data_IF_295123541142
#
_entry.id   IF_295123541142
#
_cell.length_a   1.000
_cell.length_b   1.000
_cell.length_c   1.000
_cell.angle_alpha   90.00
_cell.angle_beta   90.00
_cell.angle_gamma   90.00
#
_symmetry.space_group_name_H-M   'P 1'
#
loop_
_entity.id
_entity.type
_entity.pdbx_description
1 polymer ?
#
# COMPACT_ATOMS: atom_id res chain seq x y z
N UNK A 1 10.81 -14.07 39.09
CA UNK A 1 11.39 -14.82 37.54
C UNK A 1 10.09 -14.28 36.69
N UNK A 2 10.64 -13.57 35.47
CA UNK A 2 9.98 -12.77 34.70
C UNK A 2 9.84 -13.85 33.66
N UNK A 3 8.23 -14.17 32.75
CA UNK A 3 8.10 -14.19 31.81
C UNK A 3 7.21 -13.17 30.92
N UNK A 4 7.65 -12.49 30.55
CA UNK A 4 6.63 -11.55 29.27
C UNK A 4 5.87 -12.30 28.73
N UNK A 5 4.59 -12.27 28.21
CA UNK A 5 3.55 -12.69 27.30
C UNK A 5 3.20 -11.44 26.77
N UNK A 6 3.64 -11.41 25.27
CA UNK A 6 3.35 -10.51 24.23
C UNK A 6 2.21 -9.68 24.17
N UNK A 7 2.50 -8.25 24.30
CA UNK A 7 1.14 -7.42 23.94
C UNK A 7 1.26 -7.60 22.47
N UNK A 8 -0.07 -8.54 21.79
CA UNK A 8 -0.30 -8.25 20.60
C UNK A 8 -1.43 -7.02 19.98
N UNK A 9 -0.48 -5.88 19.14
CA UNK A 9 -0.79 -4.94 18.69
C UNK A 9 -1.67 -4.79 17.84
N UNK A 10 -2.92 -5.00 18.21
CA UNK A 10 -4.41 -4.96 17.51
C UNK A 10 -5.23 -3.90 17.65
N UNK A 11 -4.58 -2.25 17.95
CA UNK A 11 -5.10 -1.21 18.15
C UNK A 11 -5.49 -0.55 16.64
N UNK A 12 -4.47 -1.05 15.44
CA UNK A 12 -4.16 -0.24 14.54
C UNK A 12 -5.13 -0.07 13.30
N UNK A 13 -6.78 -0.46 13.45
CA UNK A 13 -7.31 -1.11 11.69
C UNK A 13 -8.82 -0.21 12.43
N UNK A 14 -8.49 0.56 13.08
CA UNK A 14 -10.31 1.54 12.85
C UNK A 14 -9.69 2.88 11.39
N UNK A 15 -10.55 2.14 11.17
CA UNK A 15 -10.51 3.17 9.48
C UNK A 15 -11.86 4.37 9.71
N UNK A 16 -11.32 5.19 9.49
CA UNK A 16 -12.48 6.64 9.72
C UNK A 16 -13.45 6.21 8.67
N UNK A 17 -14.65 6.30 8.64
CA UNK A 17 -15.73 5.83 7.62
C UNK A 17 -16.26 7.65 7.02
N UNK A 18 -15.80 7.66 6.29
CA UNK A 18 -17.09 9.19 5.72
C UNK A 18 -18.29 8.43 4.58
N UNK A 19 -19.61 8.25 5.74
CA UNK A 19 -20.76 7.77 5.06
C UNK A 19 -21.74 8.33 6.05
N UNK A 20 -22.61 9.15 5.52
CA UNK A 20 -23.42 9.75 6.41
C UNK A 20 -23.66 9.58 7.41
N UNK A 21 -24.01 11.11 7.66
CA UNK A 21 -24.65 11.85 8.68
C UNK A 21 -25.30 11.17 10.15
N UNK A 22 -24.63 10.73 10.68
CA UNK A 22 -24.20 10.74 12.07
C UNK A 22 -23.78 12.02 12.85
N UNK A 23 -24.07 13.43 12.75
CA UNK A 23 -23.39 14.04 13.64
C UNK A 23 -22.65 13.21 14.57
N UNK A 24 -21.79 14.04 15.29
CA UNK A 24 -20.73 13.46 16.13
C UNK A 24 -21.07 13.35 17.87
N UNK A 25 -21.81 11.84 17.57
CA UNK A 25 -22.55 11.71 18.92
C UNK A 25 -21.61 12.29 20.20
N UNK A 26 -22.06 13.23 20.83
CA UNK A 26 -21.88 13.49 22.23
C UNK A 26 -21.78 12.53 23.15
N UNK A 27 -20.83 12.31 23.87
CA UNK A 27 -20.85 11.18 24.98
C UNK A 27 -21.55 12.12 26.18
N UNK A 28 -22.14 11.54 27.11
CA UNK A 28 -22.80 12.48 28.48
C UNK A 28 -21.07 12.95 29.36
N UNK A 29 -20.26 11.89 28.60
CA UNK A 29 -19.14 13.28 29.44
C UNK A 29 -18.62 14.46 28.77
N UNK A 30 -19.29 14.76 27.53
CA UNK A 30 -18.85 15.92 26.51
C UNK A 30 -18.09 15.43 25.68
N UNK A 31 -17.61 14.36 25.38
CA UNK A 31 -16.35 13.92 24.32
C UNK A 31 -17.18 13.99 23.01
N UNK A 32 -17.10 14.13 22.00
CA UNK A 32 -17.11 14.12 20.79
C UNK A 32 -17.03 12.27 20.41
N UNK A 33 -17.62 11.87 19.98
CA UNK A 33 -17.56 10.21 19.48
C UNK A 33 -17.07 9.85 18.38
N UNK A 34 -16.10 9.33 17.80
CA UNK A 34 -15.84 8.78 16.59
C UNK A 34 -16.83 7.75 16.59
N UNK A 35 -17.30 7.38 15.16
CA UNK A 35 -17.41 6.25 14.98
C UNK A 35 -16.69 5.34 14.42
N UNK A 36 -16.63 4.32 14.69
CA UNK A 36 -15.19 3.11 14.16
C UNK A 36 -16.39 2.04 13.12
N UNK A 37 -15.40 1.19 12.57
CA UNK A 37 -15.94 0.47 11.55
C UNK A 37 -15.04 -0.73 12.60
N UNK A 38 -15.48 -1.75 12.73
CA UNK A 38 -15.23 -2.99 13.55
C UNK A 38 -15.14 -4.01 12.11
N UNK A 39 -13.95 -4.97 11.88
CA UNK A 39 -12.99 -5.60 10.72
C UNK A 39 -12.83 -7.16 11.53
N UNK A 40 -13.80 -7.17 12.33
CA UNK A 40 -13.36 -8.44 13.40
C UNK A 40 -14.29 -9.83 12.42
N UNK A 41 -14.10 -11.18 12.35
CA UNK A 41 -14.98 -12.24 11.79
C UNK A 41 -16.32 -12.39 12.47
N UNK A 42 -16.34 -11.99 13.58
CA UNK A 42 -17.71 -11.65 14.06
C UNK A 42 -18.75 -10.25 13.92
N UNK A 43 -17.69 -9.77 13.52
CA UNK A 43 -18.42 -8.35 13.41
C UNK A 43 -17.87 -7.42 12.09
N UNK A 44 -17.93 -7.90 10.91
CA UNK A 44 -17.29 -7.05 9.86
C UNK A 44 -18.33 -6.54 9.50
N UNK A 45 -17.57 -5.07 9.07
CA UNK A 45 -18.48 -4.01 8.71
C UNK A 45 -18.84 -2.78 9.25
N UNK A 46 -19.39 -3.62 11.20
CA UNK A 46 -20.26 -3.44 11.78
C UNK A 46 -19.43 -1.97 12.73
N UNK A 47 -20.64 -1.01 12.37
CA UNK A 47 -20.19 0.16 13.25
C UNK A 47 -20.21 0.40 14.77
N UNK A 48 -18.99 1.19 15.36
CA UNK A 48 -19.26 1.25 17.07
C UNK A 48 -18.55 2.04 17.22
N UNK A 49 -19.20 2.97 18.38
CA UNK A 49 -18.53 4.20 19.24
C UNK A 49 -17.88 4.07 20.48
N UNK A 50 -16.70 4.30 20.82
CA UNK A 50 -16.09 3.98 21.97
C UNK A 50 -15.76 5.74 22.72
N UNK A 51 -16.19 5.64 24.24
CA UNK A 51 -15.78 6.81 25.46
C UNK A 51 -14.92 6.46 25.67
N UNK A 52 -13.67 6.85 26.73
CA UNK A 52 -12.21 6.13 27.30
C UNK A 52 -12.95 5.90 28.85
N UNK A 53 -14.03 6.92 28.94
CA UNK A 53 -14.94 6.87 30.29
C UNK A 53 -16.33 5.96 30.42
N UNK A 54 -16.50 5.33 28.98
CA UNK A 54 -17.43 4.60 29.16
C UNK A 54 -16.73 3.06 28.25
N UNK A 55 -18.25 2.17 28.30
CA UNK A 55 -17.87 0.98 27.15
C UNK A 55 -18.33 1.47 26.05
N UNK A 56 -17.85 0.68 24.92
CA UNK A 56 -18.34 0.89 23.67
C UNK A 56 -19.95 -0.03 22.89
N UNK A 57 -19.91 0.98 22.37
CA UNK A 57 -21.53 1.07 21.85
C UNK A 57 -21.62 0.67 20.51
N UNK A 58 -22.51 -0.16 20.22
CA UNK A 58 -23.10 -0.64 18.87
C UNK A 58 -23.65 0.65 18.12
N UNK A 59 -23.47 0.91 17.27
CA UNK A 59 -24.18 1.73 16.41
C UNK A 59 -25.09 1.04 15.01
N UNK A 60 -24.69 0.25 14.40
CA UNK A 60 -25.33 -0.56 13.66
C UNK A 60 -26.12 -1.91 14.55
N UNK A 61 -27.07 -2.11 13.69
CA UNK A 61 -27.60 -3.53 14.41
C UNK A 61 -26.70 -4.81 13.55
N UNK A 62 -26.53 -6.18 14.60
CA UNK A 62 -25.72 -7.10 14.27
C UNK A 62 -25.79 -7.59 12.76
N UNK A 63 -24.70 -8.13 12.44
CA UNK A 63 -24.86 -8.36 11.30
C UNK A 63 -24.89 -9.46 10.98
N UNK A 64 -25.83 -9.52 9.39
CA UNK A 64 -26.15 -10.95 9.08
C UNK A 64 -25.28 -12.00 9.07
N UNK A 65 -25.91 -13.29 9.70
CA UNK A 65 -25.14 -15.04 9.42
C UNK A 65 -24.43 -14.89 7.98
N UNK A 66 -24.50 -14.48 7.20
CA UNK A 66 -24.07 -14.87 5.93
C UNK A 66 -23.02 -13.88 5.54
N UNK A 67 -23.41 -12.07 6.27
CA UNK A 67 -22.14 -11.07 6.24
C UNK A 67 -20.96 -11.26 7.02
N UNK A 68 -21.09 -12.45 7.92
CA UNK A 68 -20.11 -12.72 8.85
C UNK A 68 -19.44 -13.86 7.92
N UNK A 69 -20.46 -14.62 7.32
CA UNK A 69 -19.28 -15.76 6.53
C UNK A 69 -18.13 -14.84 5.27
N UNK A 70 -18.77 -14.26 4.81
CA UNK A 70 -18.78 -14.04 3.00
C UNK A 70 -17.54 -12.63 3.40
N UNK A 71 -18.02 -11.80 4.20
CA UNK A 71 -17.07 -10.18 4.35
C UNK A 71 -15.76 -11.00 4.36
N UNK A 72 -15.46 -12.04 5.61
CA UNK A 72 -14.16 -11.76 5.87
C UNK A 72 -13.16 -13.16 5.05
N UNK A 73 -13.57 -13.69 4.14
CA UNK A 73 -12.80 -14.37 3.05
C UNK A 73 -12.30 -13.52 2.00
N UNK A 74 -13.62 -12.22 1.82
CA UNK A 74 -13.61 -11.48 0.62
C UNK A 74 -11.80 -10.26 1.00
N UNK A 75 -11.73 -10.02 2.58
CA UNK A 75 -11.40 -8.86 2.71
C UNK A 75 -9.57 -9.93 2.70
N UNK A 76 -9.71 -11.19 3.54
CA UNK A 76 -8.30 -12.04 2.81
C UNK A 76 -7.98 -12.49 1.72
N UNK A 77 -8.70 -12.46 0.78
CA UNK A 77 -8.55 -12.44 -0.75
C UNK A 77 -8.70 -11.01 -1.52
N UNK A 78 -9.00 -10.10 -0.94
CA UNK A 78 -8.26 -8.36 -1.17
C UNK A 78 -6.92 -8.28 -0.66
N UNK A 79 -6.51 -8.66 0.76
CA UNK A 79 -5.34 -8.56 0.94
C UNK A 79 -4.45 -9.37 0.51
N UNK A 80 -4.33 -10.49 -0.20
CA UNK A 80 -3.89 -11.61 -0.35
C UNK A 80 -3.30 -10.96 -1.94
N UNK A 81 -4.05 -10.57 -2.81
CA UNK A 81 -4.26 -9.93 -4.20
C UNK A 81 -2.96 -8.39 -3.52
N UNK A 82 -3.64 -7.94 -2.83
CA UNK A 82 -2.67 -6.51 -2.53
C UNK A 82 -1.45 -7.00 -2.34
N UNK A 83 -1.22 -7.87 -1.59
CA UNK A 83 0.28 -8.10 -1.35
C UNK A 83 1.15 -8.74 -2.48
N UNK A 84 0.22 -9.82 -3.37
CA UNK A 84 0.70 -10.10 -4.90
C UNK A 84 1.32 -9.13 -5.59
N UNK A 85 0.17 -8.25 -5.50
CA UNK A 85 0.33 -6.91 -6.54
C UNK A 85 1.72 -6.21 -6.16
N UNK A 86 1.98 -5.84 -4.59
CA UNK A 86 2.93 -4.82 -4.65
C UNK A 86 4.41 -6.20 -4.79
N UNK A 87 4.34 -7.43 -4.42
CA UNK A 87 5.96 -8.03 -4.77
C UNK A 87 6.13 -7.88 -6.31
N UNK A 88 4.77 -7.97 -7.44
CA UNK A 88 5.30 -7.85 -8.77
C UNK A 88 5.53 -6.60 -9.68
N UNK A 89 5.13 -5.45 -8.47
CA UNK A 89 5.35 -4.40 -8.87
C UNK A 89 6.95 -3.82 -8.36
N UNK A 90 7.40 -4.92 -7.48
CA UNK A 90 9.11 -4.69 -7.28
C UNK A 90 9.70 -5.29 -8.07
N UNK A 91 9.16 -6.84 -8.52
CA UNK A 91 10.03 -7.31 -8.97
C UNK A 91 9.82 -6.92 -10.28
N UNK A 92 8.98 -6.03 -11.17
CA UNK A 92 9.03 -4.88 -12.25
C UNK A 92 9.95 -4.00 -12.53
N UNK A 93 9.77 -3.28 -11.30
CA UNK A 93 11.08 -2.15 -10.91
C UNK A 93 12.41 -3.12 -10.94
N UNK A 94 12.98 -3.79 -10.59
CA UNK A 94 14.23 -4.35 -10.14
C UNK A 94 14.82 -4.88 -12.20
N UNK A 95 13.64 -5.18 -12.37
CA UNK A 95 14.28 -5.71 -14.48
C UNK A 95 13.77 -4.21 -14.81
N UNK A 96 12.94 -3.32 -14.65
CA UNK A 96 13.10 -1.83 -15.46
C UNK A 96 14.61 -1.15 -15.12
N UNK A 97 14.90 -1.37 -13.77
CA UNK A 97 16.35 -1.18 -13.60
C UNK A 97 17.43 -1.64 -14.27
N UNK A 98 17.38 -2.90 -14.33
CA UNK A 98 18.47 -3.46 -15.25
C UNK A 98 18.03 -3.38 -16.66
N UNK A 99 16.96 -3.34 -17.32
CA UNK A 99 16.73 -2.76 -18.83
C UNK A 99 17.55 -1.38 -18.85
N UNK A 100 17.37 -0.60 -18.09
CA UNK A 100 18.17 0.65 -18.27
C UNK A 100 19.62 0.85 -17.67
N UNK A 101 19.97 0.00 -16.94
CA UNK A 101 21.83 0.05 -17.42
C UNK A 101 22.05 -0.80 -18.65
N UNK A 102 21.77 -1.55 -19.02
CA UNK A 102 21.81 -2.06 -20.35
C UNK A 102 21.33 -0.92 -21.73
N UNK A 103 20.15 0.22 -21.54
CA UNK A 103 20.30 0.74 -22.52
C UNK A 103 21.31 1.66 -22.54
N UNK A 104 21.57 2.28 -21.34
CA UNK A 104 22.83 3.38 -21.09
C UNK A 104 23.96 2.68 -21.30
N UNK A 105 24.59 1.45 -21.26
CA UNK A 105 25.54 0.97 -21.86
C UNK A 105 25.72 0.88 -23.28
N UNK A 106 24.47 0.66 -24.41
CA UNK A 106 23.92 0.17 -25.24
C UNK A 106 24.41 2.01 -25.71
N UNK A 107 23.72 2.79 -25.14
CA UNK A 107 23.79 3.97 -25.79
C UNK A 107 25.37 4.69 -25.60
N UNK A 108 26.35 4.41 -24.64
CA UNK A 108 27.64 4.76 -24.30
C UNK A 108 28.08 4.17 -25.32
N UNK A 109 28.18 2.61 -25.71
CA UNK A 109 28.69 1.96 -26.78
C UNK A 109 28.48 2.92 -28.17
N UNK A 110 27.25 3.28 -28.50
CA UNK A 110 26.69 3.64 -29.90
C UNK A 110 27.66 5.01 -29.76
N UNK A 111 27.77 6.06 -28.49
CA UNK A 111 28.18 6.99 -29.19
C UNK A 111 30.13 6.96 -28.97
N UNK A 112 30.76 5.89 -28.48
CA UNK A 112 31.97 5.78 -28.69
C UNK A 112 32.27 5.24 -30.63
N UNK A 113 31.32 4.48 -30.74
CA UNK A 113 31.77 4.25 -32.05
C UNK A 113 31.68 5.02 -32.78
N UNK A 114 30.36 6.32 -32.75
CA UNK A 114 30.34 7.07 -33.71
C UNK A 114 31.60 8.39 -33.68
N UNK A 115 31.90 8.47 -32.49
CA UNK A 115 33.27 9.33 -32.00
C UNK A 115 34.31 9.14 -32.96
N UNK A 116 34.35 7.39 -32.81
CA UNK A 116 35.55 6.66 -33.67
C UNK A 116 35.72 6.97 -35.22
N UNK A 117 34.64 6.69 -35.62
CA UNK A 117 34.19 7.03 -37.11
C UNK A 117 34.17 8.66 -37.21
N UNK A 118 33.78 9.11 -36.83
CA UNK A 118 34.64 10.87 -37.47
C UNK A 118 35.89 11.10 -36.91
N UNK A 119 36.45 10.90 -36.17
CA UNK A 119 38.14 10.75 -35.64
C UNK A 119 38.51 10.60 -37.10
N UNK A 120 38.35 9.06 -37.40
CA UNK A 120 38.40 8.08 -38.60
C UNK A 120 38.61 9.16 -39.89
N UNK A 121 37.51 9.27 -40.51
CA UNK A 121 36.87 10.53 -41.50
C UNK A 121 37.71 11.70 -41.41
N UNK A 122 38.26 12.39 -40.35
CA UNK A 122 39.30 13.51 -40.31
C UNK A 122 40.29 13.37 -40.57
N UNK A 123 41.31 12.01 -39.91
CA UNK A 123 42.31 11.80 -40.45
C UNK A 123 42.46 11.23 -41.98
N UNK A 124 41.50 10.65 -42.17
CA UNK A 124 41.87 10.19 -43.57
C UNK A 124 41.60 11.51 -44.67
N UNK A 125 40.52 12.56 -44.32
CA UNK A 125 40.73 13.86 -45.10
C UNK A 125 41.93 14.61 -44.84
N UNK A 126 42.95 14.74 -43.65
CA UNK A 126 43.67 15.71 -43.63
C UNK A 126 45.17 14.69 -44.50
N UNK A 127 44.96 13.39 -44.80
CA UNK A 127 45.98 12.54 -45.23
C UNK A 127 46.05 12.96 -46.90
N UNK A 128 44.60 13.38 -47.71
CA UNK A 128 44.59 13.43 -48.98
C UNK A 128 44.62 14.89 -49.31
N UNK A 129 44.90 15.93 -47.91
CA UNK A 129 45.32 17.10 -48.00
C UNK A 129 46.43 17.77 -48.52
N UNK A 130 47.35 16.82 -47.92
CA UNK A 130 49.38 17.02 -48.31
C UNK A 130 49.40 15.70 -49.51
#
# INVERSE_FOLDING_TARGET
MSSRGSRSNQISRSSKSYGSDVAGARCHCGIELEVMTSWTDDNPGRRFQSCPNYKYQWVDEEVCSRSKQIIPGLIRKKNKLELELATEQEKLKCVQRSLNVSKKKEKKLKMIIAAMVLIFAFQVMLQLAV
#
